data_IF_853732667646
#
_entry.id   IF_853732667646
#
_cell.length_a   1.000
_cell.length_b   1.000
_cell.length_c   1.000
_cell.angle_alpha   90.00
_cell.angle_beta   90.00
_cell.angle_gamma   90.00
#
_symmetry.space_group_name_H-M   'P 1'
#
loop_
_entity.id
_entity.type
_entity.pdbx_description
1 polymer ?
#
# COMPACT_ATOMS: atom_id res chain seq x y z
N UNK A 1 -33.62 -37.95 -5.41
CA UNK A 1 -32.71 -36.98 -6.31
C UNK A 1 -32.19 -38.04 -7.57
N UNK A 2 -32.04 -37.70 -8.97
CA UNK A 2 -31.73 -38.69 -9.65
C UNK A 2 -29.95 -38.80 -9.67
N UNK A 3 -29.29 -40.17 -10.05
CA UNK A 3 -28.11 -40.68 -9.72
C UNK A 3 -27.61 -39.24 -10.63
N UNK A 4 -27.39 -39.23 -11.62
CA UNK A 4 -26.70 -38.34 -12.58
C UNK A 4 -26.57 -36.78 -11.77
N UNK A 5 -28.13 -36.41 -11.51
CA UNK A 5 -27.56 -35.18 -10.58
C UNK A 5 -26.64 -35.47 -9.04
N UNK A 6 -26.50 -36.13 -9.15
CA UNK A 6 -25.84 -37.01 -7.28
C UNK A 6 -24.15 -36.87 -7.67
N UNK A 7 -23.84 -37.26 -8.93
CA UNK A 7 -22.68 -37.61 -9.52
C UNK A 7 -22.13 -35.90 -9.72
N UNK A 8 -22.63 -34.88 -10.58
CA UNK A 8 -22.26 -34.18 -11.14
C UNK A 8 -22.38 -33.19 -9.79
N UNK A 9 -22.87 -33.19 -8.52
CA UNK A 9 -22.83 -31.96 -7.89
C UNK A 9 -21.79 -32.71 -7.20
N UNK A 10 -21.00 -33.83 -6.77
CA UNK A 10 -19.83 -34.53 -6.46
C UNK A 10 -18.45 -34.07 -7.28
N UNK A 11 -18.18 -34.26 -8.21
CA UNK A 11 -17.36 -33.99 -9.28
C UNK A 11 -17.37 -32.32 -8.87
N UNK A 12 -17.72 -31.80 -9.31
CA UNK A 12 -18.33 -30.05 -8.73
C UNK A 12 -17.91 -29.66 -7.36
N UNK A 13 -18.24 -30.24 -6.29
CA UNK A 13 -17.37 -30.36 -4.87
C UNK A 13 -15.76 -30.49 -5.20
N UNK A 14 -15.86 -31.96 -5.65
CA UNK A 14 -14.51 -31.99 -5.42
C UNK A 14 -13.34 -31.03 -6.31
N UNK A 15 -13.94 -30.29 -7.52
CA UNK A 15 -13.31 -28.97 -8.34
C UNK A 15 -12.90 -28.08 -7.42
N UNK A 16 -14.19 -27.68 -6.77
CA UNK A 16 -14.15 -26.49 -6.08
C UNK A 16 -12.96 -26.35 -4.97
N UNK A 17 -13.24 -27.81 -4.02
CA UNK A 17 -12.25 -28.06 -3.17
C UNK A 17 -11.03 -27.94 -3.37
N UNK A 18 -10.09 -28.62 -4.91
CA UNK A 18 -9.34 -29.08 -5.32
C UNK A 18 -8.36 -27.36 -6.01
N UNK A 19 -9.35 -25.98 -6.46
CA UNK A 19 -9.26 -24.76 -6.75
C UNK A 19 -8.64 -24.17 -5.04
N UNK A 20 -9.54 -23.91 -4.55
CA UNK A 20 -9.67 -23.76 -3.18
C UNK A 20 -8.00 -24.69 -2.32
N UNK A 21 -8.12 -25.76 -2.58
CA UNK A 21 -6.54 -26.35 -1.98
C UNK A 21 -5.27 -25.79 -2.81
N UNK A 22 -5.12 -25.33 -4.16
CA UNK A 22 -4.19 -24.81 -4.35
C UNK A 22 -3.77 -22.96 -4.72
N UNK A 23 -5.29 -22.51 -4.11
CA UNK A 23 -5.07 -21.28 -3.69
C UNK A 23 -4.29 -21.05 -2.64
N UNK A 24 -4.96 -21.73 -1.11
CA UNK A 24 -4.41 -21.96 0.20
C UNK A 24 -2.88 -22.42 -0.02
N UNK A 25 -2.73 -23.33 -0.70
CA UNK A 25 -1.18 -24.28 -0.73
C UNK A 25 -0.17 -22.80 -1.46
N UNK A 26 -0.57 -21.99 -2.48
CA UNK A 26 0.41 -20.99 -3.23
C UNK A 26 0.14 -19.63 -2.17
N UNK A 27 -0.65 -19.48 -1.11
CA UNK A 27 -0.20 -18.58 0.17
C UNK A 27 0.08 -18.74 1.30
N UNK A 28 0.41 -20.34 1.25
CA UNK A 28 1.18 -20.86 2.03
C UNK A 28 3.08 -21.00 2.07
N UNK A 29 2.81 -20.82 0.66
CA UNK A 29 4.29 -20.85 0.09
C UNK A 29 4.97 -19.49 -0.36
N UNK A 30 4.74 -18.49 0.06
CA UNK A 30 4.95 -17.36 -0.09
C UNK A 30 5.93 -17.33 1.20
N UNK A 31 7.09 -16.89 0.97
CA UNK A 31 7.98 -16.75 2.29
C UNK A 31 7.62 -15.51 2.86
N UNK A 32 8.15 -15.66 3.98
CA UNK A 32 7.66 -14.58 5.32
C UNK A 32 7.87 -13.04 4.73
N UNK A 33 9.31 -12.89 4.05
CA UNK A 33 9.89 -12.01 3.41
C UNK A 33 8.89 -11.33 2.42
N UNK A 34 8.18 -12.23 1.35
CA UNK A 34 7.39 -12.19 0.31
C UNK A 34 6.24 -11.68 0.33
N UNK A 35 5.59 -12.01 2.07
CA UNK A 35 4.51 -11.32 2.35
C UNK A 35 4.77 -10.19 2.89
N UNK A 36 5.82 -9.74 3.36
CA UNK A 36 5.89 -8.51 4.26
C UNK A 36 6.28 -7.76 3.15
N UNK A 37 6.82 -7.99 1.88
CA UNK A 37 6.73 -6.77 0.93
C UNK A 37 5.42 -6.53 -0.03
N UNK A 38 4.80 -7.29 0.05
CA UNK A 38 2.91 -7.40 -0.32
C UNK A 38 2.85 -6.29 0.42
N UNK A 39 2.95 -6.26 1.96
CA UNK A 39 2.33 -5.50 2.62
C UNK A 39 2.59 -4.49 2.74
N UNK A 40 3.84 -4.19 2.67
CA UNK A 40 4.61 -2.76 2.44
C UNK A 40 4.41 -2.56 0.97
N UNK A 41 4.06 -2.73 0.06
CA UNK A 41 3.58 -2.24 -1.14
C UNK A 41 2.47 -1.59 -0.90
N UNK A 42 1.49 -2.62 -0.49
CA UNK A 42 -0.31 -2.26 -0.07
C UNK A 42 -0.11 -1.00 1.03
N UNK A 43 0.96 -0.85 2.23
CA UNK A 43 0.50 0.30 2.53
C UNK A 43 1.66 1.99 2.16
N UNK A 44 2.24 1.52 0.96
CA UNK A 44 2.76 2.09 -0.02
C UNK A 44 1.74 3.06 -0.34
N UNK A 45 0.79 1.80 -1.01
CA UNK A 45 -0.53 2.79 -1.72
C UNK A 45 -1.12 3.24 -1.00
N UNK A 46 -1.53 3.19 0.48
CA UNK A 46 -2.40 3.99 1.07
C UNK A 46 -1.64 5.07 1.64
N UNK A 47 -0.37 5.50 1.55
CA UNK A 47 0.34 6.96 1.65
C UNK A 47 0.46 7.31 0.58
N UNK A 48 0.75 6.98 -0.65
CA UNK A 48 -0.03 7.85 -1.86
C UNK A 48 -1.47 8.32 -1.79
N UNK A 49 -2.53 7.29 -1.51
CA UNK A 49 -3.79 8.23 -0.95
C UNK A 49 -3.96 8.77 -0.30
N UNK A 50 -3.39 8.58 0.61
CA UNK A 50 -3.64 9.46 1.81
C UNK A 50 -2.97 11.25 1.62
N UNK A 51 -1.61 10.97 0.81
CA UNK A 51 -0.93 12.41 0.92
C UNK A 51 -2.15 13.37 -0.69
N UNK A 52 -2.32 12.57 -1.43
CA UNK A 52 -3.12 12.83 -2.25
C UNK A 52 -4.86 13.99 -2.20
N UNK A 53 -4.93 12.78 -1.18
CA UNK A 53 -6.29 13.35 -0.32
C UNK A 53 -6.30 14.80 0.75
N UNK A 54 -4.86 14.68 1.16
CA UNK A 54 -4.77 15.70 2.27
C UNK A 54 -3.83 17.05 1.69
N UNK A 55 -3.49 16.80 0.16
CA UNK A 55 -2.40 18.15 -0.16
C UNK A 55 -2.48 18.21 -1.57
N UNK A 56 -2.70 19.35 -1.71
CA UNK A 56 -2.57 19.89 -3.07
C UNK A 56 -1.42 20.11 -3.69
N UNK A 57 -1.98 19.71 -5.39
CA UNK A 57 -0.96 19.75 -6.39
C UNK A 57 0.21 18.50 -6.55
N UNK A 58 -0.17 17.22 -6.12
CA UNK A 58 0.67 16.22 -5.86
C UNK A 58 0.85 15.58 -6.70
N UNK A 59 1.80 15.51 -7.73
CA UNK A 59 1.25 15.01 -9.24
C UNK A 59 2.68 13.45 -9.42
N UNK A 60 3.37 13.76 -8.61
CA UNK A 60 4.72 12.75 -8.66
C UNK A 60 5.15 12.46 -6.78
N UNK A 61 5.41 10.70 -6.64
CA UNK A 61 5.68 10.81 -5.37
C UNK A 61 6.79 9.54 -5.48
N UNK A 62 7.67 9.43 -4.91
CA UNK A 62 9.04 8.90 -4.95
C UNK A 62 9.73 8.02 -3.55
N UNK A 63 9.34 6.99 -3.12
CA UNK A 63 9.23 6.76 -1.88
C UNK A 63 11.33 6.40 -1.80
N UNK A 64 11.88 7.32 -0.84
CA UNK A 64 13.44 6.95 -0.93
C UNK A 64 13.47 5.69 -0.01
N UNK A 65 12.59 5.59 0.93
CA UNK A 65 13.16 4.56 2.23
C UNK A 65 11.71 4.21 3.10
N UNK A 66 11.25 2.96 3.96
CA UNK A 66 10.75 2.49 4.07
C UNK A 66 11.19 1.69 4.98
N UNK A 67 10.60 1.63 6.64
CA UNK A 67 11.57 1.72 7.81
C UNK A 67 10.81 1.51 8.91
N UNK A 68 10.81 -0.12 9.53
CA UNK A 68 9.74 -0.28 11.29
C UNK A 68 10.80 0.12 11.89
N UNK A 69 10.15 1.10 13.26
CA UNK A 69 10.69 1.24 14.28
C UNK A 69 10.07 -0.09 15.85
N UNK A 70 11.07 -0.81 15.53
CA UNK A 70 10.45 -2.09 16.71
C UNK A 70 10.33 -1.73 17.75
N UNK A 71 10.48 -0.46 18.60
CA UNK A 71 9.88 -0.57 19.80
C UNK A 71 8.05 0.25 19.73
N UNK A 72 8.17 0.73 18.57
CA UNK A 72 6.60 1.25 18.84
C UNK A 72 5.60 0.75 18.03
N UNK A 73 6.04 -0.30 16.85
CA UNK A 73 5.43 -0.76 15.82
C UNK A 73 5.10 0.44 14.66
N UNK A 74 5.65 1.59 14.90
CA UNK A 74 5.42 2.36 14.13
C UNK A 74 6.12 2.22 12.55
N UNK A 75 5.78 2.46 11.60
CA UNK A 75 6.17 2.99 9.96
C UNK A 75 6.86 3.93 9.42
N UNK A 76 7.69 4.01 9.39
CA UNK A 76 8.40 5.40 8.35
C UNK A 76 8.36 5.19 6.77
N UNK A 77 7.92 6.41 6.60
CA UNK A 77 8.64 6.12 4.55
C UNK A 77 8.92 7.58 4.24
N UNK A 78 10.07 7.45 4.21
CA UNK A 78 10.52 8.64 3.40
C UNK A 78 10.12 8.63 2.01
N UNK A 79 9.78 9.82 1.43
CA UNK A 79 9.38 10.51 0.20
C UNK A 79 9.54 11.84 -0.08
N UNK A 80 9.71 12.04 -1.48
CA UNK A 80 10.01 13.04 -2.15
C UNK A 80 8.50 13.62 -3.06
N UNK A 81 7.89 14.19 -2.78
CA UNK A 81 6.64 14.72 -3.38
C UNK A 81 7.34 15.74 -4.54
N UNK A 82 6.52 15.64 -5.69
CA UNK A 82 6.70 16.72 -6.94
C UNK A 82 8.38 17.04 -7.59
N UNK A 83 9.09 15.88 -6.99
CA UNK A 83 10.40 16.66 -7.24
C UNK A 83 11.32 17.76 -6.34
N UNK A 84 10.51 17.84 -4.96
CA UNK A 84 11.10 18.94 -4.45
C UNK A 84 11.06 18.76 -2.66
N UNK A 85 9.61 18.52 -1.91
CA UNK A 85 8.93 18.25 -1.33
C UNK A 85 9.39 17.09 -0.29
N UNK A 86 10.36 17.00 0.59
CA UNK A 86 11.12 16.04 1.33
C UNK A 86 9.74 15.77 2.44
N UNK A 87 9.16 14.48 2.31
CA UNK A 87 8.13 14.23 3.73
C UNK A 87 8.78 12.85 4.50
N UNK A 88 8.01 12.87 5.58
CA UNK A 88 7.99 11.44 6.05
C UNK A 88 6.58 11.25 6.48
N UNK A 89 6.08 9.85 5.68
CA UNK A 89 4.79 9.70 6.66
C UNK A 89 5.00 8.91 7.07
N UNK A 90 4.19 8.78 8.03
CA UNK A 90 3.61 7.45 9.46
C UNK A 90 2.85 6.67 9.46
N UNK A 91 3.11 5.54 9.32
CA UNK A 91 2.05 4.79 9.77
C UNK A 91 2.41 3.84 11.26
N UNK A 92 1.07 3.85 11.64
CA UNK A 92 1.03 3.35 13.31
C UNK A 92 0.84 1.97 12.81
N UNK A 93 1.55 0.87 12.77
CA UNK A 93 1.32 -0.11 12.27
C UNK A 93 0.38 -0.62 10.49
N UNK A 94 0.68 -1.40 10.30
CA UNK A 94 -0.26 -2.11 9.04
C UNK A 94 -1.46 -1.37 8.79
N UNK A 95 -2.38 -1.00 7.79
CA UNK A 95 -3.74 -0.14 8.08
C UNK A 95 -3.92 0.53 9.44
N UNK A 96 -2.91 0.59 10.23
CA UNK A 96 -3.35 1.71 11.14
C UNK A 96 -3.41 3.18 10.37
N UNK A 97 -3.40 4.60 11.85
CA UNK A 97 -3.54 5.73 11.42
C UNK A 97 -1.79 6.26 10.34
N UNK A 98 -2.55 7.07 9.65
CA UNK A 98 -1.34 7.71 8.74
C UNK A 98 -1.09 9.28 9.21
N UNK A 99 0.11 9.89 9.12
CA UNK A 99 0.27 10.95 9.30
C UNK A 99 1.50 11.57 8.50
N UNK A 100 1.47 12.63 8.15
CA UNK A 100 3.00 13.27 7.73
C UNK A 100 3.32 14.67 8.10
N UNK A 101 4.54 14.62 7.98
CA UNK A 101 5.11 15.74 7.87
C UNK A 101 6.01 15.98 7.06
N UNK A 102 6.47 17.18 6.81
CA UNK A 102 6.49 18.25 5.45
C UNK A 102 7.98 19.09 5.87
N UNK A 103 8.90 19.19 5.27
CA UNK A 103 10.03 20.29 5.03
C UNK A 103 9.15 21.20 4.51
N UNK A 104 9.72 22.63 4.21
CA UNK A 104 9.80 23.24 2.75
C UNK A 104 10.60 22.74 1.96
N UNK A 105 9.96 23.49 0.56
CA UNK A 105 10.50 23.46 -0.73
C UNK A 105 11.78 23.74 -0.48
N UNK A 106 12.76 22.88 -0.92
CA UNK A 106 14.34 23.36 -1.24
C UNK A 106 14.39 24.80 -2.21
N UNK A 107 12.91 24.50 -3.48
CA UNK A 107 12.79 25.81 -4.21
C UNK A 107 12.54 26.77 -4.26
N UNK A 108 11.46 26.83 -3.26
CA UNK A 108 10.89 28.40 -3.34
C UNK A 108 10.62 28.42 -1.47
N UNK A 109 11.03 27.52 -0.61
CA UNK A 109 10.60 27.68 0.83
C UNK A 109 9.25 27.74 1.47
N UNK A 110 8.85 27.46 0.60
CA UNK A 110 7.04 27.41 1.03
C UNK A 110 7.01 25.81 1.25
N UNK A 111 6.29 25.78 2.06
CA UNK A 111 5.35 24.48 2.78
C UNK A 111 4.12 23.92 2.00
N UNK A 112 3.77 22.53 1.75
CA UNK A 112 2.77 21.78 0.57
C UNK A 112 1.78 22.63 1.43
N UNK A 113 0.68 22.94 0.57
CA UNK A 113 -1.03 23.12 0.85
C UNK A 113 -1.53 22.52 1.03
N UNK A 114 -2.00 22.28 2.45
CA UNK A 114 -2.78 21.92 3.14
C UNK A 114 -4.21 21.71 2.30
N UNK A 115 -5.07 21.01 2.01
CA UNK A 115 -6.72 20.60 1.32
C UNK A 115 -7.40 21.29 2.28
N UNK A 116 -8.22 22.49 2.54
CA UNK A 116 -9.14 23.09 3.24
C UNK A 116 -10.10 21.90 3.73
N UNK A 117 -10.60 20.92 2.90
CA UNK A 117 -11.30 18.98 3.37
C UNK A 117 -10.64 18.13 2.37
N UNK A 118 -10.23 17.05 3.12
CA UNK A 118 -9.69 15.82 2.47
C UNK A 118 -10.51 15.47 1.79
N UNK A 119 -10.03 14.60 0.57
CA UNK A 119 -10.79 14.02 -0.44
C UNK A 119 -10.92 12.60 -0.29
N UNK A 120 -11.85 12.44 -1.11
CA UNK A 120 -12.11 10.44 -0.86
C UNK A 120 -11.36 10.01 -2.50
N UNK A 121 -10.14 10.57 -3.35
CA UNK A 121 -10.01 9.49 -4.12
C UNK A 121 -8.98 8.23 -3.74
N UNK A 122 -10.04 7.51 -5.00
CA UNK A 122 -9.27 5.56 -4.72
C UNK A 122 -8.76 5.40 -5.46
N UNK A 123 -8.39 6.10 -6.49
CA UNK A 123 -7.45 6.42 -7.56
C UNK A 123 -6.90 6.90 -7.88
N UNK A 124 -5.34 6.81 -7.71
CA UNK A 124 -4.69 7.65 -8.14
C UNK A 124 -3.95 7.57 -9.60
N UNK A 125 -4.41 7.44 -10.55
CA UNK A 125 -4.01 7.05 -11.95
C UNK A 125 -3.05 8.39 -12.66
N UNK A 126 -3.35 9.17 -12.15
CA UNK A 126 -2.87 10.26 -12.79
C UNK A 126 -1.50 10.78 -11.76
N UNK A 127 -0.96 10.21 -11.14
CA UNK A 127 0.47 10.39 -10.46
C UNK A 127 1.59 9.81 -10.83
N UNK A 128 2.00 9.83 -10.37
CA UNK A 128 3.77 8.92 -10.93
C UNK A 128 4.05 8.92 -9.55
N UNK A 129 4.03 7.27 -9.09
CA UNK A 129 4.75 6.48 -8.09
C UNK A 129 5.82 6.11 -8.49
N UNK A 130 6.81 6.26 -7.38
CA UNK A 130 8.24 5.67 -7.47
C UNK A 130 8.16 4.74 -6.08
N UNK A 131 7.64 3.60 -5.94
CA UNK A 131 7.75 2.51 -5.02
C UNK A 131 9.39 2.19 -4.56
N UNK A 132 9.40 2.55 -3.15
CA UNK A 132 10.45 1.54 -2.44
C UNK A 132 10.44 0.37 -2.25
N UNK A 133 11.89 -0.49 -3.04
CA UNK A 133 11.68 -2.02 -3.39
C UNK A 133 12.48 -2.46 -1.76
N UNK A 134 13.40 -1.93 -1.17
CA UNK A 134 14.51 -2.71 -0.10
C UNK A 134 15.74 -2.35 -1.01
N UNK A 135 16.64 -2.30 -0.37
CA UNK A 135 17.99 -2.73 -1.02
C UNK A 135 17.33 -4.60 -0.75
N UNK A 136 18.34 -5.29 -1.67
CA UNK A 136 18.22 -6.74 -1.92
C UNK A 136 20.21 -6.89 -1.34
#
# INVERSE_FOLDING_TARGET
MSPKRTRLILVMSAICIAIGGMIMFSFHRMSEEEKLQAQIRKEQERMVLYAVNHYEGIEKIEFTSFRENRMTGAWYAGAILNDDYKVTITAMGFDGDLSMNDGPSDKTGLYLRIKDKPTTISNPNHIEVIYFKGDN
#
